data_IF_619176010139
#
_entry.id   IF_619176010139
#
_cell.length_a   1.000
_cell.length_b   1.000
_cell.length_c   1.000
_cell.angle_alpha   90.00
_cell.angle_beta   90.00
_cell.angle_gamma   90.00
#
_symmetry.space_group_name_H-M   'P 1'
#
loop_
_entity.id
_entity.type
_entity.pdbx_description
1 polymer ?
#
# COMPACT_ATOMS: atom_id res chain seq x y z
N UNK A 1 17.53 -56.92 20.85
CA UNK A 1 16.72 -57.08 20.85
C UNK A 1 15.85 -56.59 19.14
N UNK A 2 16.09 -57.68 18.36
CA UNK A 2 15.81 -57.29 17.35
C UNK A 2 14.40 -57.03 16.93
N UNK A 3 14.13 -55.17 16.58
CA UNK A 3 12.98 -54.81 16.61
C UNK A 3 12.09 -55.15 15.81
N UNK A 4 12.09 -56.60 15.11
CA UNK A 4 10.89 -57.66 14.38
C UNK A 4 10.34 -58.24 15.44
N UNK A 5 10.67 -58.51 16.53
CA UNK A 5 10.59 -59.60 17.22
C UNK A 5 9.02 -58.90 17.93
N UNK A 6 8.93 -57.19 18.36
CA UNK A 6 7.97 -56.74 19.03
C UNK A 6 6.79 -56.72 18.03
N UNK A 7 6.91 -56.13 16.34
CA UNK A 7 6.11 -56.26 15.97
C UNK A 7 5.16 -57.68 15.40
N UNK A 8 6.03 -58.79 15.89
CA UNK A 8 5.59 -59.82 15.16
C UNK A 8 4.48 -60.33 16.54
N UNK A 9 5.10 -60.10 17.54
CA UNK A 9 4.37 -60.09 18.69
C UNK A 9 2.86 -58.96 18.87
N UNK A 10 3.18 -57.77 18.34
CA UNK A 10 1.71 -57.23 18.08
C UNK A 10 1.05 -57.53 16.96
N UNK A 11 1.62 -57.58 16.26
CA UNK A 11 0.46 -58.74 14.71
C UNK A 11 0.12 -59.58 15.13
N UNK A 12 0.61 -60.75 16.16
CA UNK A 12 -0.27 -61.79 16.55
C UNK A 12 -1.51 -61.44 17.71
N UNK A 13 -1.36 -60.37 18.38
CA UNK A 13 -1.95 -60.03 19.48
C UNK A 13 -3.23 -59.27 18.94
N UNK A 14 -3.11 -58.71 18.05
CA UNK A 14 -4.10 -57.87 17.00
C UNK A 14 -5.25 -58.74 16.00
N UNK A 15 -3.95 -59.53 15.64
CA UNK A 15 -5.14 -60.84 14.46
C UNK A 15 -6.30 -61.82 15.73
N UNK A 16 -5.29 -62.01 17.20
CA UNK A 16 -6.41 -62.63 18.24
C UNK A 16 -7.13 -61.97 18.43
N UNK A 17 -7.08 -60.50 18.76
CA UNK A 17 -8.17 -59.48 19.46
C UNK A 17 -9.38 -59.31 17.72
N UNK A 18 -9.20 -59.28 17.03
CA UNK A 18 -9.97 -59.53 15.89
C UNK A 18 -10.69 -60.99 15.31
N UNK A 19 -10.33 -61.44 15.49
CA UNK A 19 -10.58 -63.08 16.29
C UNK A 19 -11.94 -63.21 17.17
N UNK A 20 -11.65 -62.68 18.15
CA UNK A 20 -12.21 -62.68 19.36
C UNK A 20 -13.51 -61.49 19.40
N UNK A 21 -13.54 -60.70 17.73
CA UNK A 21 -14.72 -59.77 17.70
C UNK A 21 -14.29 -58.87 19.10
N UNK A 22 -12.98 -58.65 19.12
CA UNK A 22 -13.18 -57.02 20.78
C UNK A 22 -13.52 -55.66 19.60
N UNK A 23 -13.03 -55.73 18.26
CA UNK A 23 -13.30 -54.79 17.78
C UNK A 23 -14.60 -54.28 17.37
N UNK A 24 -15.41 -55.50 17.14
CA UNK A 24 -17.16 -55.61 17.39
C UNK A 24 -17.81 -54.55 18.36
N UNK A 25 -18.44 -53.51 18.04
CA UNK A 25 -18.92 -52.89 19.11
C UNK A 25 -18.14 -51.58 19.42
N UNK A 26 -17.11 -51.27 19.49
CA UNK A 26 -16.35 -50.33 20.03
C UNK A 26 -17.62 -48.96 20.03
N UNK A 27 -17.38 -48.24 21.12
CA UNK A 27 -18.05 -46.69 21.45
C UNK A 27 -17.59 -45.93 20.11
N UNK A 28 -18.04 -46.09 19.11
CA UNK A 28 -18.43 -45.01 18.51
C UNK A 28 -18.42 -45.63 16.70
N UNK A 29 -18.81 -47.12 16.81
CA UNK A 29 -18.59 -47.53 15.66
C UNK A 29 -19.53 -47.44 14.56
N UNK A 30 -18.79 -47.30 13.51
CA UNK A 30 -20.24 -47.06 12.29
C UNK A 30 -20.88 -45.55 12.68
N UNK A 31 -20.77 -44.52 13.52
CA UNK A 31 -21.11 -43.55 13.95
C UNK A 31 -20.09 -42.53 12.78
N UNK A 32 -20.65 -41.05 12.35
CA UNK A 32 -20.42 -40.68 11.65
C UNK A 32 -18.36 -39.83 12.25
N UNK A 33 -17.66 -40.04 12.03
CA UNK A 33 -17.06 -39.00 13.08
C UNK A 33 -16.70 -37.73 13.51
N UNK A 34 -17.37 -37.16 14.29
CA UNK A 34 -17.31 -35.83 14.97
C UNK A 34 -15.91 -34.91 14.57
N UNK A 35 -15.57 -34.44 13.59
CA UNK A 35 -14.04 -33.69 13.44
C UNK A 35 -15.28 -32.09 15.14
N UNK A 36 -13.96 -32.70 15.84
CA UNK A 36 -13.50 -30.65 16.72
C UNK A 36 -13.99 -30.17 15.67
N UNK A 37 -14.21 -28.73 15.53
CA UNK A 37 -14.76 -27.49 14.79
C UNK A 37 -13.26 -27.01 13.98
N UNK A 38 -11.70 -27.59 15.21
CA UNK A 38 -10.87 -26.85 14.87
C UNK A 38 -9.15 -27.74 15.38
N UNK A 39 -8.90 -28.34 14.33
CA UNK A 39 -7.77 -29.29 15.29
C UNK A 39 -6.78 -28.87 15.06
N UNK A 40 -6.62 -27.48 14.19
CA UNK A 40 -5.37 -26.69 14.56
C UNK A 40 -5.24 -25.90 15.59
N UNK A 41 -6.46 -25.70 16.42
CA UNK A 41 -6.29 -24.80 17.49
C UNK A 41 -6.16 -26.02 18.80
N UNK A 42 -5.24 -25.35 19.70
CA UNK A 42 -4.78 -25.57 21.20
C UNK A 42 -6.27 -26.02 21.80
N UNK A 43 -6.37 -27.06 22.47
CA UNK A 43 -7.72 -27.46 23.26
C UNK A 43 -7.99 -26.10 24.51
N UNK A 44 -7.44 -25.48 24.66
CA UNK A 44 -7.61 -24.45 25.76
C UNK A 44 -8.04 -22.87 25.17
N UNK A 45 -7.78 -23.03 23.58
CA UNK A 45 -8.23 -21.68 22.99
C UNK A 45 -9.19 -22.48 22.14
N UNK A 46 -9.97 -23.27 22.18
CA UNK A 46 -10.88 -23.77 21.53
C UNK A 46 -11.95 -22.86 21.45
N UNK A 47 -13.04 -22.83 22.95
CA UNK A 47 -13.84 -22.18 23.51
C UNK A 47 -13.69 -20.40 23.35
N UNK A 48 -12.74 -20.02 23.32
CA UNK A 48 -12.28 -18.67 23.01
C UNK A 48 -12.61 -18.51 21.41
N UNK A 49 -11.80 -19.07 20.34
CA UNK A 49 -12.09 -19.21 19.45
C UNK A 49 -13.37 -19.22 18.76
N UNK A 50 -13.76 -20.40 19.43
CA UNK A 50 -15.84 -20.21 19.10
C UNK A 50 -16.63 -19.34 19.47
N UNK A 51 -16.07 -18.59 20.64
CA UNK A 51 -17.08 -17.25 21.03
C UNK A 51 -16.44 -16.21 20.33
N UNK A 52 -15.29 -16.00 19.93
CA UNK A 52 -14.41 -14.97 18.88
C UNK A 52 -15.15 -15.34 17.44
N UNK A 53 -15.32 -16.38 16.89
CA UNK A 53 -16.30 -16.54 15.48
C UNK A 53 -17.48 -16.49 15.70
N UNK A 54 -18.45 -16.33 17.16
CA UNK A 54 -19.55 -16.65 16.89
C UNK A 54 -20.03 -14.88 17.50
N UNK A 55 -19.28 -14.49 17.80
CA UNK A 55 -19.31 -13.00 18.11
C UNK A 55 -18.83 -11.97 16.53
N UNK A 56 -18.61 -12.74 15.74
CA UNK A 56 -18.07 -12.32 14.47
C UNK A 56 -17.12 -11.25 14.50
N UNK A 57 -16.32 -11.32 14.98
CA UNK A 57 -15.25 -10.27 15.67
C UNK A 57 -14.08 -11.05 14.58
N UNK A 58 -13.64 -9.65 13.79
CA UNK A 58 -12.87 -9.89 12.43
C UNK A 58 -11.87 -9.50 13.03
N UNK A 59 -10.50 -10.81 12.94
CA UNK A 59 -9.00 -10.01 12.98
C UNK A 59 -8.57 -8.98 12.40
N UNK A 60 -7.72 -8.01 12.83
CA UNK A 60 -7.11 -7.10 12.55
C UNK A 60 -7.14 -6.93 11.12
N UNK A 61 -5.91 -8.16 10.55
CA UNK A 61 -5.39 -8.01 9.01
C UNK A 61 -6.61 -8.45 8.42
N UNK A 62 -8.16 -8.88 8.83
CA UNK A 62 -8.75 -8.98 7.68
C UNK A 62 -9.46 -7.86 7.81
N UNK A 63 -9.53 -6.48 8.52
CA UNK A 63 -10.11 -5.38 8.51
C UNK A 63 -8.85 -4.54 7.30
N UNK A 64 -7.52 -4.40 7.74
CA UNK A 64 -6.93 -4.14 6.81
C UNK A 64 -6.76 -4.44 5.81
N UNK A 65 -6.68 -6.20 5.20
CA UNK A 65 -7.76 -6.24 4.16
C UNK A 65 -8.49 -5.97 3.29
N UNK A 66 -9.84 -5.89 3.66
CA UNK A 66 -10.56 -4.88 3.24
C UNK A 66 -10.66 -3.42 2.79
N UNK A 67 -9.64 -2.86 3.91
CA UNK A 67 -8.85 -1.17 3.65
C UNK A 67 -8.45 -1.21 2.10
N UNK A 68 -7.82 -2.37 2.24
CA UNK A 68 -6.57 -2.40 1.46
C UNK A 68 -7.49 -2.30 -0.03
N UNK A 69 -8.39 -3.26 0.17
CA UNK A 69 -8.84 -3.72 -1.24
C UNK A 69 -9.70 -3.11 -1.82
N UNK A 70 -10.18 -1.98 -1.38
CA UNK A 70 -11.08 -0.55 -1.21
C UNK A 70 -9.90 0.40 -1.79
N UNK A 71 -9.04 0.67 -1.53
CA UNK A 71 -8.01 1.42 -1.70
C UNK A 71 -7.53 1.38 -3.20
N UNK A 72 -7.47 0.10 -2.97
CA UNK A 72 -6.95 -0.27 -4.46
C UNK A 72 -8.43 -0.19 -5.53
N UNK A 73 -9.56 -0.29 -5.20
CA UNK A 73 -10.61 -0.20 -6.38
C UNK A 73 -10.55 1.64 -6.32
N UNK A 74 -10.76 2.32 -5.32
CA UNK A 74 -10.61 3.88 -5.41
C UNK A 74 -9.21 3.83 -6.25
N UNK A 75 -7.56 3.37 -6.17
CA UNK A 75 -7.21 4.00 -7.24
C UNK A 75 -7.54 3.76 -8.47
N UNK A 76 -7.97 2.80 -8.92
CA UNK A 76 -8.27 2.01 -10.34
C UNK A 76 -9.75 2.89 -11.08
N UNK A 77 -10.37 3.09 -9.79
CA UNK A 77 -11.64 3.77 -10.10
C UNK A 77 -11.17 5.84 -10.57
N UNK A 78 -10.72 5.94 -9.88
CA UNK A 78 -10.04 7.55 -9.97
C UNK A 78 -9.00 7.60 -10.79
N UNK A 79 -8.26 6.51 -11.59
CA UNK A 79 -7.08 6.54 -12.86
C UNK A 79 -8.17 6.23 -14.13
N UNK A 80 -9.40 5.89 -14.33
CA UNK A 80 -10.64 5.84 -14.84
C UNK A 80 -11.43 6.85 -15.47
N UNK A 81 -11.56 7.76 -14.57
CA UNK A 81 -12.97 8.73 -14.09
C UNK A 81 -11.44 10.24 -14.77
N UNK A 82 -9.87 10.08 -14.38
CA UNK A 82 -8.91 10.79 -14.73
C UNK A 82 -8.98 10.79 -16.22
N UNK A 83 -8.90 9.44 -16.75
CA UNK A 83 -8.97 9.63 -18.44
C UNK A 83 -10.17 9.83 -19.27
N UNK A 84 -11.46 9.51 -18.70
CA UNK A 84 -12.49 10.12 -19.13
C UNK A 84 -12.92 11.60 -18.99
N UNK A 85 -12.60 12.10 -18.29
CA UNK A 85 -12.44 13.79 -18.45
C UNK A 85 -11.28 14.20 -18.82
N UNK A 86 -10.26 13.92 -19.13
CA UNK A 86 -9.08 14.59 -19.26
C UNK A 86 -9.61 14.24 -21.18
N UNK A 87 -10.02 12.84 -21.74
CA UNK A 87 -10.72 12.70 -23.14
C UNK A 87 -11.94 13.79 -23.85
N UNK A 88 -12.66 14.16 -22.29
CA UNK A 88 -14.42 15.36 -22.83
C UNK A 88 -13.21 16.74 -22.33
N UNK A 89 -13.06 17.19 -21.68
CA UNK A 89 -12.34 18.55 -21.06
C UNK A 89 -11.40 19.01 -22.27
N UNK A 90 -10.35 18.47 -22.64
CA UNK A 90 -9.05 18.72 -22.84
C UNK A 90 -8.86 18.38 -24.62
N UNK A 91 -9.45 18.17 -25.67
CA UNK A 91 -9.62 17.55 -26.94
C UNK A 91 -8.72 19.33 -27.69
N UNK A 92 -8.40 20.04 -27.28
CA UNK A 92 -7.99 21.32 -27.96
C UNK A 92 -6.98 21.66 -27.61
N UNK A 93 -6.43 21.83 -26.30
CA UNK A 93 -5.17 22.45 -25.92
C UNK A 93 -4.11 22.52 -26.06
N UNK A 94 -3.74 21.50 -27.37
CA UNK A 94 -2.39 21.25 -27.91
C UNK A 94 -2.35 22.28 -28.75
N UNK A 95 -3.31 23.12 -29.27
CA UNK A 95 -2.81 23.81 -30.41
C UNK A 95 -3.09 25.67 -30.52
N UNK A 96 -3.54 25.47 -29.05
CA UNK A 96 -3.35 26.97 -28.31
C UNK A 96 -2.26 27.26 -27.85
N UNK A 97 -1.95 28.77 -27.68
CA UNK A 97 -1.28 30.25 -27.16
C UNK A 97 -0.88 29.66 -25.51
N UNK A 98 0.09 29.20 -25.27
CA UNK A 98 0.49 28.85 -23.38
C UNK A 98 0.03 30.10 -22.80
N UNK A 99 -0.61 31.42 -23.10
CA UNK A 99 -0.80 31.97 -22.29
C UNK A 99 -2.40 32.46 -22.41
N UNK A 100 -2.86 31.16 -23.15
CA UNK A 100 -4.97 30.71 -22.72
C UNK A 100 -5.04 30.28 -21.64
N UNK A 101 -6.02 31.19 -21.35
CA UNK A 101 -6.95 30.64 -20.33
C UNK A 101 -7.15 29.27 -19.85
N UNK A 102 -7.66 28.39 -21.17
CA UNK A 102 -7.52 27.11 -21.58
C UNK A 102 -6.51 25.92 -20.83
N UNK A 103 -5.32 26.93 -21.31
CA UNK A 103 -3.87 26.12 -21.01
C UNK A 103 -3.59 25.99 -19.65
N UNK A 104 -3.71 27.44 -19.04
CA UNK A 104 -3.62 27.53 -17.10
C UNK A 104 -4.28 26.68 -16.46
N UNK A 105 -5.65 26.24 -17.09
CA UNK A 105 -6.58 25.78 -16.55
C UNK A 105 -6.28 23.92 -16.64
N UNK A 106 -5.57 23.36 -17.50
CA UNK A 106 -4.76 22.32 -17.87
C UNK A 106 -4.14 21.76 -16.92
N UNK A 107 -2.84 22.96 -17.07
CA UNK A 107 -1.95 22.44 -15.95
C UNK A 107 -2.52 22.38 -14.81
N UNK A 108 -3.37 23.15 -14.28
CA UNK A 108 -4.12 23.30 -12.75
C UNK A 108 -4.68 22.31 -12.38
N UNK A 109 -5.74 21.52 -13.65
CA UNK A 109 -5.84 20.22 -13.50
C UNK A 109 -5.23 18.71 -13.23
N UNK A 110 -4.05 19.08 -14.10
CA UNK A 110 -3.40 18.21 -14.15
C UNK A 110 -2.68 17.88 -13.22
N UNK A 111 -1.76 19.18 -12.69
CA UNK A 111 -1.43 18.87 -11.27
C UNK A 111 -2.22 18.16 -9.85
N UNK A 112 -3.06 18.76 -10.13
CA UNK A 112 -4.10 18.15 -9.01
C UNK A 112 -4.69 16.88 -9.61
N UNK A 113 -4.76 16.06 -10.38
CA UNK A 113 -4.99 14.76 -10.75
C UNK A 113 -3.47 14.44 -10.56
N UNK A 114 -2.51 14.83 -10.79
CA UNK A 114 -1.39 13.67 -10.62
C UNK A 114 -0.76 13.80 -9.47
N UNK A 115 -1.25 14.86 -8.62
CA UNK A 115 -0.39 14.51 -7.09
C UNK A 115 -1.65 13.52 -6.51
N UNK A 116 -3.46 13.84 -6.50
CA UNK A 116 -4.33 13.10 -6.02
C UNK A 116 -3.82 12.04 -6.46
N UNK A 117 -3.31 11.38 -7.49
CA UNK A 117 -2.69 9.95 -8.20
C UNK A 117 -2.15 9.17 -6.96
N UNK A 118 -0.89 10.08 -6.92
CA UNK A 118 0.23 9.71 -5.90
C UNK A 118 0.09 9.51 -4.45
N UNK A 119 -1.04 10.41 -3.90
CA UNK A 119 -2.19 9.89 -2.96
C UNK A 119 -2.35 8.65 -2.34
N UNK A 120 -3.44 8.65 -3.43
CA UNK A 120 -4.18 7.24 -3.46
C UNK A 120 -2.80 6.32 -3.96
N UNK A 121 -2.10 6.02 -4.69
CA UNK A 121 -0.88 5.15 -4.44
C UNK A 121 -0.28 4.91 -3.52
N UNK A 122 0.17 5.94 -2.39
CA UNK A 122 0.90 5.75 -0.90
C UNK A 122 -0.06 5.17 -0.47
N UNK A 123 -1.46 5.37 -0.05
CA UNK A 123 -2.06 4.61 0.55
C UNK A 123 -2.16 3.12 0.33
N UNK A 124 -2.53 2.77 -0.76
CA UNK A 124 -2.44 1.47 -0.74
C UNK A 124 -1.09 0.90 -0.51
N UNK A 125 0.58 1.99 -0.65
CA UNK A 125 1.25 1.23 0.12
C UNK A 125 1.35 1.06 1.62
N UNK A 126 0.67 2.20 2.18
CA UNK A 126 0.88 2.10 3.52
C UNK A 126 -0.11 0.78 3.89
N UNK A 127 -1.16 0.22 3.32
CA UNK A 127 -2.69 -0.58 3.66
C UNK A 127 -1.15 -1.78 3.13
N UNK A 128 -0.78 -1.94 2.68
CA UNK A 128 0.37 -3.12 2.20
C UNK A 128 1.64 -3.47 3.38
N UNK A 129 1.79 -2.54 3.86
CA UNK A 129 2.73 -2.47 5.28
C UNK A 129 2.41 -2.71 6.43
N UNK A 130 0.77 -2.38 6.65
CA UNK A 130 0.36 -2.50 7.46
C UNK A 130 -0.42 -4.14 8.15
N UNK A 131 -0.76 -4.76 6.25
CA UNK A 131 -1.29 -6.03 6.18
C UNK A 131 -0.05 -6.68 6.41
N UNK A 132 1.21 -6.40 5.68
CA UNK A 132 2.38 -7.43 5.94
C UNK A 132 3.01 -7.49 7.46
N UNK A 133 2.31 -6.46 8.60
CA UNK A 133 2.98 -6.32 9.93
C UNK A 133 2.20 -7.06 10.48
N UNK A 134 0.55 -7.28 10.41
CA UNK A 134 -0.66 -7.84 11.44
C UNK A 134 -1.19 -8.83 10.70
N UNK A 135 -0.25 -9.76 9.48
CA UNK A 135 -1.32 -10.35 9.11
C UNK A 135 -0.18 -11.89 9.37
N UNK A 136 -0.46 -12.90 9.81
CA UNK A 136 0.23 -14.10 10.07
C UNK A 136 0.63 -14.74 8.70
N UNK A 137 1.60 -15.83 8.79
CA UNK A 137 2.67 -16.02 7.74
C UNK A 137 1.93 -16.75 6.75
N UNK A 138 0.67 -17.33 7.12
CA UNK A 138 -0.10 -18.02 6.00
C UNK A 138 -1.18 -17.05 4.75
N UNK A 139 -0.66 -15.46 4.61
CA UNK A 139 -1.59 -14.93 4.22
C UNK A 139 -0.20 -14.52 3.18
N UNK A 140 -0.46 -14.02 1.78
CA UNK A 140 0.50 -14.13 0.86
C UNK A 140 0.99 -12.86 0.69
N UNK A 141 2.09 -12.45 0.89
CA UNK A 141 2.86 -11.22 0.98
C UNK A 141 2.18 -10.05 -0.33
N UNK A 142 1.69 -8.96 -0.50
CA UNK A 142 1.11 -8.40 -1.21
C UNK A 142 2.27 -7.34 -1.81
N UNK A 143 2.08 -7.28 -2.92
CA UNK A 143 3.24 -6.29 -4.06
C UNK A 143 2.88 -5.29 -3.83
N UNK A 144 4.18 -4.07 -3.26
CA UNK A 144 3.73 -2.86 -3.07
C UNK A 144 4.12 -1.88 -4.73
N UNK A 145 3.37 -1.07 -4.77
CA UNK A 145 3.82 0.15 -6.15
C UNK A 145 4.80 0.89 -5.78
N UNK A 146 6.00 0.32 -6.92
CA UNK A 146 7.14 1.38 -7.15
C UNK A 146 6.54 2.89 -7.41
N UNK A 147 7.01 3.68 -6.52
CA UNK A 147 6.26 5.36 -6.78
C UNK A 147 6.98 5.73 -7.50
N UNK A 148 8.37 5.42 -8.47
CA UNK A 148 8.81 6.39 -8.91
C UNK A 148 8.08 5.70 -10.62
N UNK A 149 8.13 4.48 -10.93
CA UNK A 149 7.88 3.78 -11.86
C UNK A 149 6.46 3.88 -12.32
N UNK A 150 5.69 4.20 -11.75
CA UNK A 150 3.87 3.73 -11.51
C UNK A 150 3.43 5.42 -11.62
N UNK A 151 4.46 6.79 -11.49
CA UNK A 151 4.26 8.00 -11.33
C UNK A 151 4.80 8.25 -12.96
N UNK A 152 5.37 7.52 -13.06
CA UNK A 152 6.23 7.23 -15.04
C UNK A 152 5.19 6.91 -15.56
N UNK A 153 4.44 5.69 -15.07
CA UNK A 153 3.87 5.90 -16.55
C UNK A 153 2.47 6.22 -16.27
N UNK A 154 1.63 6.69 -15.29
CA UNK A 154 1.12 7.68 -15.20
C UNK A 154 0.95 8.81 -15.86
N UNK A 155 2.34 9.46 -16.21
CA UNK A 155 2.89 10.55 -16.88
C UNK A 155 3.27 10.36 -18.22
N UNK A 156 3.17 9.12 -18.70
CA UNK A 156 3.17 8.63 -20.21
C UNK A 156 1.74 8.37 -20.72
N UNK A 157 0.97 7.71 -19.87
CA UNK A 157 -0.74 7.70 -20.04
C UNK A 157 -1.18 9.37 -20.11
N UNK A 158 -0.85 10.36 -18.83
CA UNK A 158 -1.33 11.26 -19.39
C UNK A 158 -0.29 12.44 -19.11
N UNK A 159 0.15 12.92 -20.75
CA UNK A 159 0.86 13.71 -21.19
C UNK A 159 0.77 15.20 -20.58
N UNK A 160 1.68 15.58 -19.98
CA UNK A 160 1.22 16.79 -19.85
C UNK A 160 1.54 17.97 -20.64
N UNK A 161 1.14 18.89 -21.05
CA UNK A 161 1.41 20.11 -22.36
C UNK A 161 3.02 20.59 -22.38
N UNK A 162 3.52 20.63 -23.25
CA UNK A 162 5.07 21.17 -23.21
C UNK A 162 4.61 22.84 -23.15
N UNK A 163 5.39 22.31 -21.69
CA UNK A 163 5.60 24.10 -21.25
C UNK A 163 6.91 24.48 -22.62
N UNK A 164 7.14 25.89 -23.14
CA UNK A 164 8.15 26.79 -23.49
C UNK A 164 9.07 27.08 -22.39
N UNK A 165 9.99 26.16 -22.27
CA UNK A 165 11.33 26.13 -21.55
C UNK A 165 11.62 27.07 -21.00
N UNK A 166 10.86 28.22 -20.06
CA UNK A 166 11.36 29.25 -19.36
C UNK A 166 11.18 29.17 -17.67
N UNK A 167 10.09 27.36 -17.66
CA UNK A 167 10.02 27.37 -15.98
C UNK A 167 10.84 25.82 -15.84
N UNK A 168 11.19 24.74 -16.55
CA UNK A 168 11.41 23.73 -15.67
C UNK A 168 12.44 23.77 -15.21
N UNK A 169 13.64 24.50 -15.33
CA UNK A 169 14.61 24.16 -14.78
C UNK A 169 14.52 24.75 -12.94
N UNK A 170 13.56 25.63 -12.76
CA UNK A 170 14.12 25.71 -11.07
C UNK A 170 13.63 24.85 -10.04
N UNK A 171 12.42 23.41 -10.61
CA UNK A 171 12.12 22.71 -9.79
C UNK A 171 13.08 21.41 -9.67
N UNK A 172 13.68 21.38 -11.14
CA UNK A 172 14.91 20.35 -10.55
C UNK A 172 16.31 20.89 -9.62
N UNK A 173 16.29 21.69 -9.73
CA UNK A 173 17.66 22.88 -9.27
C UNK A 173 17.36 23.10 -7.71
N UNK A 174 15.97 23.05 -7.40
CA UNK A 174 15.73 23.12 -6.47
C UNK A 174 15.90 21.54 -5.36
N UNK A 175 14.93 21.00 -5.84
CA UNK A 175 15.21 19.60 -5.32
C UNK A 175 16.80 18.81 -5.68
N UNK A 176 17.35 19.03 -6.37
CA UNK A 176 19.02 18.78 -6.21
C UNK A 176 19.55 19.65 -5.00
N UNK A 177 19.15 21.09 -5.02
CA UNK A 177 19.72 22.16 -3.84
C UNK A 177 19.12 21.51 -2.58
N UNK A 178 17.85 21.04 -2.40
CA UNK A 178 17.61 20.34 -1.04
C UNK A 178 18.30 19.45 -0.91
N UNK A 179 18.50 18.09 -1.59
CA UNK A 179 18.89 17.29 -1.57
C UNK A 179 20.16 17.21 -0.98
N UNK A 180 21.16 18.33 -1.57
CA UNK A 180 22.13 18.79 -0.88
C UNK A 180 22.36 19.53 0.54
N UNK A 181 21.58 20.39 0.52
CA UNK A 181 21.46 20.93 1.74
C UNK A 181 21.12 20.02 2.87
N UNK A 182 20.07 19.12 2.63
CA UNK A 182 19.53 17.78 3.50
C UNK A 182 21.04 16.96 3.88
N UNK A 183 21.91 16.69 3.10
CA UNK A 183 23.23 15.43 3.16
C UNK A 183 24.23 16.73 3.81
N UNK A 184 24.25 17.75 3.70
CA UNK A 184 25.07 18.45 4.53
C UNK A 184 24.74 18.68 5.99
N UNK A 185 23.34 19.08 6.46
CA UNK A 185 23.08 18.74 7.71
C UNK A 185 23.09 17.57 8.57
N UNK A 186 22.32 16.94 7.50
CA UNK A 186 22.38 15.43 8.60
C UNK A 186 24.24 14.51 8.99
N UNK A 187 24.92 14.86 8.00
CA UNK A 187 26.17 15.15 8.17
C UNK A 187 26.76 15.41 9.32
N UNK A 188 26.41 16.59 10.01
CA UNK A 188 27.08 17.23 10.84
C UNK A 188 26.01 17.40 12.26
N UNK A 189 25.31 16.21 12.26
CA UNK A 189 24.66 15.60 13.58
C UNK A 189 23.69 17.13 14.37
N UNK A 190 22.99 17.90 13.53
CA UNK A 190 21.97 18.66 14.16
C UNK A 190 20.74 18.05 13.36
N UNK A 191 20.10 17.12 14.41
CA UNK A 191 18.87 16.74 14.52
C UNK A 191 17.80 17.78 14.95
N UNK A 192 17.71 18.96 14.03
CA UNK A 192 16.13 20.17 15.17
C UNK A 192 15.02 19.66 14.27
N UNK A 193 14.17 19.48 15.31
CA UNK A 193 12.76 19.14 15.06
C UNK A 193 12.14 19.78 13.25
N UNK A 194 11.40 19.58 12.81
CA UNK A 194 10.71 19.33 11.34
C UNK A 194 9.94 20.96 11.25
N UNK A 195 9.91 21.77 12.44
CA UNK A 195 9.61 22.91 12.61
C UNK A 195 9.75 24.24 12.57
N UNK A 196 11.19 23.96 12.78
CA UNK A 196 12.48 25.27 12.18
C UNK A 196 12.44 24.81 10.77
N UNK A 197 12.44 23.53 9.66
CA UNK A 197 12.29 23.24 8.51
C UNK A 197 11.31 23.90 8.06
N UNK A 198 10.44 23.87 8.40
CA UNK A 198 9.10 24.79 7.91
C UNK A 198 9.11 25.79 7.94
N UNK A 199 9.88 26.53 9.34
CA UNK A 199 9.70 28.04 9.19
C UNK A 199 11.25 28.66 8.44
N UNK A 200 11.99 28.19 8.32
CA UNK A 200 13.31 28.20 7.20
C UNK A 200 12.87 28.07 5.63
N UNK A 201 12.21 27.26 5.34
CA UNK A 201 11.87 27.39 3.88
C UNK A 201 10.55 28.26 3.19
N UNK A 202 9.20 28.50 4.51
CA UNK A 202 8.55 29.81 4.12
C UNK A 202 9.10 31.60 4.40
N UNK A 203 10.65 31.37 4.67
CA UNK A 203 11.33 32.55 5.48
C UNK A 203 11.89 32.67 3.48
N UNK A 204 12.78 31.64 2.98
CA UNK A 204 13.69 31.56 1.67
C UNK A 204 12.71 31.94 1.19
N UNK A 205 11.11 31.58 0.69
CA UNK A 205 10.51 31.41 -0.38
C UNK A 205 9.88 32.90 -0.53
N UNK A 206 9.60 33.89 0.67
CA UNK A 206 9.38 34.94 0.96
C UNK A 206 10.30 35.76 0.54
N UNK A 207 11.36 35.55 0.81
CA UNK A 207 12.79 36.41 0.84
C UNK A 207 12.86 36.15 -1.16
N UNK A 208 12.49 35.24 -1.91
CA UNK A 208 12.72 35.45 -3.29
C UNK A 208 11.51 36.28 -4.16
N UNK A 209 10.29 35.84 -3.28
CA UNK A 209 9.35 37.08 -3.65
C UNK A 209 9.37 38.20 -3.88
N UNK A 210 9.82 38.83 -2.55
CA UNK A 210 10.03 40.15 -2.10
C UNK A 210 11.23 40.50 -3.67
N UNK A 211 12.33 39.85 -3.68
CA UNK A 211 13.65 40.20 -4.72
C UNK A 211 12.88 40.25 -6.20
N UNK A 212 11.86 39.52 -6.44
CA UNK A 212 11.18 39.59 -7.74
C UNK A 212 9.99 40.77 -7.63
N UNK A 213 10.09 41.37 -6.75
CA UNK A 213 8.96 42.57 -6.35
C UNK A 213 9.95 43.96 -6.92
N UNK A 214 10.84 43.65 -6.73
CA UNK A 214 11.89 44.97 -6.69
C UNK A 214 12.57 45.27 -7.83
N UNK A 215 12.52 44.06 -8.83
CA UNK A 215 13.17 44.43 -10.00
C UNK A 215 12.36 45.07 -11.00
N UNK A 216 10.95 44.82 -10.66
CA UNK A 216 9.58 45.92 -11.86
C UNK A 216 10.03 47.56 -11.36
N UNK A 217 10.70 47.86 -9.93
CA UNK A 217 10.28 49.63 -9.58
C UNK A 217 11.57 50.05 -10.47
N UNK A 218 12.24 49.87 -10.93
CA UNK A 218 13.70 50.70 -11.95
C UNK A 218 13.94 50.56 -12.73
N UNK A 219 12.39 50.33 -13.70
CA UNK A 219 12.21 50.68 -15.12
C UNK A 219 11.06 51.40 -15.67
N UNK A 220 11.24 52.59 -15.22
CA UNK A 220 10.12 53.78 -15.63
C UNK A 220 11.09 55.25 -15.90
#
# INVERSE_FOLDING_TARGET
MDPDVIGKIAERKIQEAMDEGVFENLPGNGKPIVFDEDPLTPAHLRMANRVLKNAGVLPEWMQVQRELAQDRADLETFRVRALEEHAKRFPRPKSLPETHSEVTAFHEWHSLIRTGFLKRVKNVNTGVLKLSLVAPFSIPSQSSFKIEETMRQFDLQFPALPISSKATTSTEKSEVTLKQIARERYGTGQGGAIGGWLKAVRMTAREQIAASDDFQSEEK
#
